data_IF_178082911932
#
_entry.id   IF_178082911932
#
_cell.length_a   1.000
_cell.length_b   1.000
_cell.length_c   1.000
_cell.angle_alpha   90.00
_cell.angle_beta   90.00
_cell.angle_gamma   90.00
#
_symmetry.space_group_name_H-M   'P 1'
#
loop_
_entity.id
_entity.type
_entity.pdbx_description
1 polymer ?
#
# COMPACT_ATOMS: atom_id res chain seq x y z
N UNK A 1 -3.18 1.57 10.84
CA UNK A 1 -2.81 0.65 10.68
C UNK A 1 -3.58 -0.50 9.89
N UNK A 2 -2.48 -1.38 8.78
CA UNK A 2 -2.92 -1.80 7.54
C UNK A 2 -2.73 -3.37 8.15
N UNK A 3 -3.61 -4.53 8.31
CA UNK A 3 -3.34 -5.88 8.67
C UNK A 3 -3.51 -6.08 7.42
N UNK A 4 -2.69 -7.80 7.57
CA UNK A 4 -2.46 -8.63 6.35
C UNK A 4 -3.35 -10.09 6.62
N UNK A 5 -3.71 -10.28 5.13
CA UNK A 5 -4.67 -12.17 5.51
C UNK A 5 -4.12 -12.80 4.21
N UNK A 6 -3.64 -14.32 4.64
CA UNK A 6 -3.40 -14.87 3.82
C UNK A 6 -4.92 -15.66 3.48
N UNK A 7 -5.38 -15.58 2.23
CA UNK A 7 -6.70 -16.96 1.73
C UNK A 7 -6.05 -18.13 1.42
N UNK A 8 -6.16 -19.09 2.16
CA UNK A 8 -6.17 -20.35 2.11
C UNK A 8 -7.14 -20.98 0.92
N UNK A 9 -7.91 -20.72 0.53
CA UNK A 9 -9.21 -20.82 0.16
C UNK A 9 -10.84 -20.75 -0.06
N UNK A 10 -10.71 -19.87 1.11
CA UNK A 10 -11.87 -19.01 2.02
C UNK A 10 -12.59 -19.62 2.61
N UNK A 11 -13.73 -19.11 2.45
CA UNK A 11 -14.88 -19.71 3.89
C UNK A 11 -14.95 -21.67 3.38
N UNK A 12 -15.01 -22.32 3.71
CA UNK A 12 -15.03 -23.95 3.83
C UNK A 12 -14.17 -24.74 3.35
N UNK A 13 -13.15 -23.64 2.71
CA UNK A 13 -11.78 -24.30 1.98
C UNK A 13 -10.27 -23.95 2.57
N UNK A 14 -10.32 -23.62 3.75
CA UNK A 14 -9.20 -23.46 4.67
C UNK A 14 -9.07 -21.81 5.21
N UNK A 15 -10.05 -20.84 4.89
CA UNK A 15 -10.21 -19.59 5.51
C UNK A 15 -9.02 -18.80 5.23
N UNK A 16 -8.97 -17.79 6.02
CA UNK A 16 -8.52 -16.72 5.85
C UNK A 16 -6.97 -16.83 7.23
N UNK A 17 -5.95 -16.38 7.24
CA UNK A 17 -4.98 -16.65 8.00
C UNK A 17 -4.89 -15.20 8.35
N UNK A 18 -4.44 -14.42 9.49
CA UNK A 18 -3.80 -13.68 9.61
C UNK A 18 -2.51 -13.26 9.56
N UNK A 19 -2.17 -12.36 9.15
CA UNK A 19 -0.72 -12.42 9.21
C UNK A 19 -0.12 -11.07 10.48
N UNK A 20 -1.16 -10.73 10.91
CA UNK A 20 -0.95 -9.28 12.15
C UNK A 20 -0.59 -8.41 11.37
N UNK A 21 -0.01 -6.89 11.71
CA UNK A 21 -0.01 -5.47 11.12
C UNK A 21 1.02 -5.68 10.33
N UNK A 22 0.81 -5.35 8.95
CA UNK A 22 1.76 -5.24 8.00
C UNK A 22 2.71 -3.48 7.82
N UNK A 23 1.32 -2.89 8.09
CA UNK A 23 2.02 -1.72 7.97
C UNK A 23 1.42 -0.45 8.89
N UNK A 24 1.94 -0.07 9.96
CA UNK A 24 1.37 0.87 11.12
C UNK A 24 0.64 2.47 10.54
N UNK A 25 0.50 2.61 9.13
CA UNK A 25 -0.08 3.30 8.18
C UNK A 25 0.38 4.51 7.96
N UNK A 26 0.10 5.86 7.54
CA UNK A 26 0.80 7.34 6.88
C UNK A 26 -0.04 8.29 7.35
N UNK A 27 -1.21 8.23 8.42
CA UNK A 27 -2.05 9.41 8.53
C UNK A 27 -3.07 9.65 7.45
N UNK A 28 -2.81 9.00 6.23
CA UNK A 28 -4.23 8.83 5.47
C UNK A 28 -5.22 7.77 5.62
N UNK A 29 -6.10 8.22 5.12
CA UNK A 29 -7.62 6.99 5.01
C UNK A 29 -7.41 6.71 4.21
N UNK A 30 -7.99 5.30 4.63
CA UNK A 30 -8.02 4.12 3.93
C UNK A 30 -8.29 4.23 2.28
N UNK A 31 -8.82 5.14 1.60
CA UNK A 31 -9.75 5.33 0.59
C UNK A 31 -8.60 6.07 -0.48
N UNK A 32 -7.18 6.92 0.18
CA UNK A 32 -6.43 7.44 -0.55
C UNK A 32 -5.19 6.08 -0.50
N UNK A 33 -5.38 5.26 0.12
CA UNK A 33 -4.52 4.37 0.28
C UNK A 33 -4.14 3.40 -1.40
N UNK A 34 -3.06 3.07 -1.87
CA UNK A 34 -2.89 2.02 -2.78
C UNK A 34 -1.64 1.08 -2.70
N UNK A 35 -2.39 0.20 -3.27
CA UNK A 35 -0.97 -0.55 -3.64
C UNK A 35 -0.63 -1.33 -4.74
N UNK A 36 0.75 -1.24 -5.09
CA UNK A 36 1.49 -1.79 -6.49
C UNK A 36 3.28 -1.71 -5.77
N UNK A 37 3.48 -2.86 -6.99
CA UNK A 37 5.10 -3.01 -7.04
C UNK A 37 5.61 -2.06 -8.10
N UNK A 38 6.13 -0.55 -7.39
CA UNK A 38 6.33 0.33 -8.03
C UNK A 38 8.38 0.02 -8.50
N UNK A 39 8.84 -0.61 -7.82
CA UNK A 39 10.91 -1.19 -7.79
C UNK A 39 10.95 -2.21 -8.65
N UNK A 40 9.62 -3.20 -8.98
CA UNK A 40 9.79 -4.55 -9.26
C UNK A 40 10.67 -5.69 -8.53
N UNK A 41 10.69 -5.48 -7.51
CA UNK A 41 11.03 -6.48 -6.51
C UNK A 41 9.81 -7.39 -6.37
N UNK A 42 8.76 -7.89 -6.77
CA UNK A 42 7.83 -8.83 -6.19
C UNK A 42 7.40 -8.65 -4.72
N UNK A 43 7.05 -7.28 -4.58
CA UNK A 43 5.95 -6.83 -3.24
C UNK A 43 5.73 -5.68 -3.66
N UNK A 44 4.35 -5.93 -3.21
CA UNK A 44 3.31 -4.46 -3.08
C UNK A 44 3.88 -3.06 -2.28
N UNK A 45 4.39 -2.27 -3.33
CA UNK A 45 4.80 -1.07 -2.16
C UNK A 45 3.47 -0.29 -1.41
N UNK A 46 3.81 0.93 -0.86
CA UNK A 46 2.67 1.54 0.06
C UNK A 46 2.22 3.07 -0.63
N UNK A 47 1.51 3.24 -1.36
CA UNK A 47 1.20 4.63 -1.48
C UNK A 47 -0.11 5.14 -1.17
N UNK A 48 0.08 6.50 -1.38
CA UNK A 48 -0.98 7.52 -1.11
C UNK A 48 -1.48 8.68 -1.73
N UNK A 49 -2.48 8.75 -2.64
CA UNK A 49 -3.03 9.08 -3.73
C UNK A 49 -3.80 10.18 -2.79
N UNK A 50 -3.12 11.78 -3.08
CA UNK A 50 -4.02 12.52 -2.46
C UNK A 50 -4.89 13.34 -3.39
N UNK A 51 -6.03 14.38 -3.01
CA UNK A 51 -7.39 14.68 -4.07
C UNK A 51 -6.96 15.59 -5.53
N UNK A 52 -5.63 16.25 -5.26
CA UNK A 52 -4.83 17.09 -6.36
C UNK A 52 -4.14 15.74 -6.99
N UNK A 53 -4.13 14.92 -6.96
CA UNK A 53 -3.48 13.56 -7.63
C UNK A 53 -2.06 13.44 -7.21
N UNK A 54 -1.17 14.20 -6.17
CA UNK A 54 0.28 14.09 -5.69
C UNK A 54 -0.12 12.77 -5.29
N UNK A 55 1.32 11.51 -5.56
CA UNK A 55 1.12 10.53 -5.07
C UNK A 55 2.61 10.12 -4.15
N UNK A 56 2.77 9.95 -2.77
CA UNK A 56 3.76 9.56 -1.72
C UNK A 56 3.75 8.03 -1.97
N UNK A 57 4.88 7.50 -1.84
CA UNK A 57 5.14 6.29 -1.93
C UNK A 57 6.55 5.79 -0.95
N UNK A 58 6.53 4.55 -0.36
CA UNK A 58 7.00 3.62 0.78
C UNK A 58 7.43 2.64 0.02
N UNK A 59 8.77 2.00 -0.16
CA UNK A 59 9.25 0.78 -0.63
C UNK A 59 9.03 -0.25 0.14
N UNK A 60 8.50 -1.88 -0.05
CA UNK A 60 8.42 -2.21 1.64
C UNK A 60 9.44 -3.31 1.03
N UNK A 61 10.28 -3.10 1.99
CA UNK A 61 11.53 -4.38 2.41
C UNK A 61 11.14 -5.60 3.14
N UNK A 62 9.89 -5.62 3.69
CA UNK A 62 9.25 -6.10 3.95
C UNK A 62 8.00 -5.98 5.21
N UNK A 63 7.91 -5.05 5.11
CA UNK A 63 7.18 -5.03 6.14
C UNK A 63 7.47 -4.66 7.57
N UNK A 64 6.41 -4.16 8.37
CA UNK A 64 6.59 -4.04 9.96
C UNK A 64 6.46 -5.49 10.13
N UNK A 65 7.54 -5.50 11.08
CA UNK A 65 8.61 -6.77 11.90
C UNK A 65 9.13 -7.61 11.61
N UNK A 66 9.70 -6.97 9.78
CA UNK A 66 10.89 -7.55 9.12
C UNK A 66 11.33 -7.07 8.35
N UNK A 67 11.97 -6.13 7.03
CA UNK A 67 12.61 -5.59 6.63
C UNK A 67 12.12 -3.90 6.43
N UNK A 68 11.02 -3.87 6.97
CA UNK A 68 10.59 -2.64 7.05
C UNK A 68 10.54 -1.64 5.85
N UNK A 69 9.91 -0.59 5.69
CA UNK A 69 9.70 0.88 4.29
C UNK A 69 10.69 1.64 4.60
N UNK A 70 10.80 1.73 3.81
CA UNK A 70 11.84 2.96 2.68
C UNK A 70 11.19 4.14 2.16
N UNK A 71 10.32 5.06 2.69
CA UNK A 71 10.12 5.96 2.28
C UNK A 71 11.04 7.19 0.84
N UNK A 72 10.08 6.75 -0.24
CA UNK A 72 10.78 7.87 -1.12
C UNK A 72 10.58 9.06 -1.32
N UNK A 73 8.85 9.77 -0.35
CA UNK A 73 8.45 11.13 -0.88
C UNK A 73 7.63 11.15 -1.97
N UNK A 74 7.59 12.28 -2.75
CA UNK A 74 6.48 12.43 -3.86
C UNK A 74 7.32 11.43 -5.06
N UNK A 75 6.51 10.43 -5.57
CA UNK A 75 6.95 9.55 -6.19
C UNK A 75 5.87 10.40 -7.71
N UNK A 76 5.14 11.09 -7.85
CA UNK A 76 4.53 11.63 -8.68
C UNK A 76 3.52 13.04 -8.05
N UNK A 77 3.99 14.26 -8.60
CA UNK A 77 3.69 16.09 -8.28
C UNK A 77 2.19 15.63 -8.73
N UNK A 78 1.07 15.07 -8.97
CA UNK A 78 0.10 15.02 -9.69
C UNK A 78 -0.18 16.11 -11.49
N UNK A 79 -0.62 15.59 -11.84
CA UNK A 79 -0.84 16.35 -13.05
C UNK A 79 -1.83 17.35 -13.28
N UNK A 80 -2.33 17.96 -12.09
CA UNK A 80 -3.02 18.82 -11.94
C UNK A 80 -4.56 18.53 -12.48
N UNK A 81 -5.29 17.05 -12.12
CA UNK A 81 -6.57 16.52 -12.37
C UNK A 81 -6.74 16.04 -11.17
N UNK A 82 -7.93 16.09 -10.59
CA UNK A 82 -8.60 15.21 -9.71
C UNK A 82 -7.69 13.74 -9.26
N UNK A 83 -7.52 13.47 -8.32
CA UNK A 83 -7.09 12.49 -7.61
C UNK A 83 -8.24 11.08 -8.36
N UNK A 84 -9.08 11.27 -8.47
CA UNK A 84 -9.75 9.92 -9.01
C UNK A 84 -9.75 9.58 -10.70
N UNK A 85 -9.31 10.45 -11.04
CA UNK A 85 -8.79 9.96 -12.54
C UNK A 85 -7.35 9.49 -12.22
N UNK A 86 -6.67 9.62 -11.45
CA UNK A 86 -5.32 9.14 -11.59
C UNK A 86 -5.71 7.64 -11.09
N UNK A 87 -5.39 6.66 -12.01
CA UNK A 87 -4.84 5.37 -11.55
C UNK A 87 -3.76 4.98 -11.63
N UNK A 88 -3.27 3.73 -10.47
CA UNK A 88 -2.15 3.14 -9.74
C UNK A 88 -2.25 1.39 -9.99
#
# INVERSE_FOLDING_TARGET
MINAWINNGGTGHGGWSEQGTFATGVGEPGDKVRFADINADGKADYLTLQDNGVVNAWINNGGTGHGGWSEQGTFATGVGEPGHKVRI
#
